data_IF_152070707806
#
_entry.id   IF_152070707806
#
_cell.length_a   1.000
_cell.length_b   1.000
_cell.length_c   1.000
_cell.angle_alpha   90.00
_cell.angle_beta   90.00
_cell.angle_gamma   90.00
#
_symmetry.space_group_name_H-M   'P 1'
#
loop_
_entity.id
_entity.type
_entity.pdbx_description
1 polymer ?
#
# COMPACT_ATOMS: atom_id res chain seq x y z
N UNK A 1 -4.11 21.16 8.28
CA UNK A 1 -3.76 20.41 7.08
C UNK A 1 -4.24 19.12 7.44
N UNK A 2 -5.02 17.78 6.81
CA UNK A 2 -5.12 16.12 6.83
C UNK A 2 -3.89 16.18 6.00
N UNK A 3 -3.29 14.53 6.73
CA UNK A 3 -1.92 14.37 5.97
C UNK A 3 -3.33 12.97 4.47
N UNK A 4 -2.37 13.54 3.66
CA UNK A 4 -1.95 12.23 2.32
C UNK A 4 -2.67 10.93 2.79
N UNK A 5 -4.05 10.87 2.18
CA UNK A 5 -4.37 9.57 2.06
C UNK A 5 -3.34 8.12 1.30
N UNK A 6 -2.74 7.35 2.05
CA UNK A 6 -2.75 6.17 1.24
C UNK A 6 -3.51 5.08 1.45
N UNK A 7 -3.14 4.17 -0.01
CA UNK A 7 -3.46 2.50 0.36
C UNK A 7 -2.53 2.05 0.55
N UNK A 8 -2.47 0.60 1.64
CA UNK A 8 -1.81 0.10 0.78
C UNK A 8 -2.02 -1.63 0.39
N UNK A 9 -2.02 -2.27 -0.48
CA UNK A 9 -2.05 -3.45 -1.03
C UNK A 9 -1.11 -3.86 -0.50
N UNK A 10 -1.74 -4.71 0.45
CA UNK A 10 -0.49 -6.33 0.49
C UNK A 10 -0.19 -6.25 2.26
N UNK A 11 -0.68 -6.57 3.13
CA UNK A 11 -0.40 -6.57 4.62
C UNK A 11 0.49 -7.95 5.11
N UNK A 12 0.17 -9.09 4.34
CA UNK A 12 0.62 -10.51 4.54
C UNK A 12 2.18 -10.29 4.82
N UNK A 13 3.09 -11.48 4.75
CA UNK A 13 4.51 -11.61 4.40
C UNK A 13 4.63 -11.64 3.37
N UNK A 14 3.85 -12.67 2.39
CA UNK A 14 4.20 -13.40 1.51
C UNK A 14 2.43 -13.12 0.30
N UNK A 15 2.50 -13.23 -0.84
CA UNK A 15 1.41 -13.57 -1.29
C UNK A 15 0.68 -14.69 -0.88
N UNK A 16 -0.78 -14.43 -1.42
CA UNK A 16 -1.70 -16.02 -1.12
C UNK A 16 -1.66 -16.39 0.29
N UNK A 17 -1.72 -15.68 1.31
CA UNK A 17 -1.26 -15.74 2.62
C UNK A 17 -2.06 -14.98 3.67
N UNK A 18 -2.59 -15.22 4.63
CA UNK A 18 -2.86 -14.18 5.77
C UNK A 18 -1.98 -13.99 7.01
N UNK A 19 -0.73 -14.37 6.87
CA UNK A 19 -0.01 -14.29 8.01
C UNK A 19 0.20 -13.08 7.47
N UNK A 20 0.74 -12.09 8.74
CA UNK A 20 1.66 -11.00 9.07
C UNK A 20 2.98 -10.71 9.87
N UNK A 21 3.11 -11.78 10.17
CA UNK A 21 4.56 -11.69 11.35
C UNK A 21 5.59 -11.76 10.34
N UNK A 22 6.51 -10.72 10.76
CA UNK A 22 7.61 -10.03 9.94
C UNK A 22 7.52 -9.59 8.58
N UNK A 23 6.02 -9.29 8.51
CA UNK A 23 5.89 -8.13 6.86
C UNK A 23 6.61 -7.28 6.82
N UNK A 24 7.31 -7.34 5.70
CA UNK A 24 7.54 -5.45 5.40
C UNK A 24 6.67 -4.52 5.08
N UNK A 25 5.38 -4.93 5.03
CA UNK A 25 4.16 -3.67 5.14
C UNK A 25 4.04 -3.27 6.20
N UNK A 26 4.33 -4.15 7.31
CA UNK A 26 4.47 -3.19 8.70
C UNK A 26 5.50 -1.97 8.75
N UNK A 27 6.52 -2.07 8.70
CA UNK A 27 7.26 -1.10 7.98
C UNK A 27 6.99 0.32 7.77
N UNK A 28 6.70 0.09 6.25
CA UNK A 28 5.67 1.27 5.45
C UNK A 28 4.92 1.92 6.11
N UNK A 29 3.74 0.96 6.73
CA UNK A 29 2.99 1.80 7.47
C UNK A 29 3.14 2.49 8.62
N UNK A 30 4.28 1.68 9.57
CA UNK A 30 4.10 2.55 10.19
C UNK A 30 5.27 3.77 10.41
N UNK A 31 6.19 4.06 8.93
CA UNK A 31 7.03 4.90 8.81
C UNK A 31 6.61 6.47 7.96
N UNK A 32 5.31 5.70 7.37
CA UNK A 32 4.27 6.53 6.45
C UNK A 32 3.37 7.19 7.32
N UNK A 33 2.83 6.85 8.99
CA UNK A 33 2.41 7.27 9.49
C UNK A 33 3.07 8.17 10.47
N UNK A 34 4.25 7.99 10.66
CA UNK A 34 5.07 8.77 11.75
C UNK A 34 5.48 9.76 10.83
N UNK A 35 5.27 10.10 9.46
CA UNK A 35 5.97 11.47 8.55
C UNK A 35 4.14 11.90 8.49
N UNK A 36 2.88 11.30 9.08
CA UNK A 36 1.74 11.49 8.65
C UNK A 36 0.52 11.73 7.96
N UNK A 37 1.07 10.49 7.31
CA UNK A 37 0.06 9.68 6.36
C UNK A 37 -0.90 9.61 7.30
N UNK A 38 -2.32 9.76 6.30
CA UNK A 38 -3.14 8.50 6.93
C UNK A 38 -3.54 7.08 5.91
N UNK A 39 -2.99 6.48 6.66
CA UNK A 39 -2.88 5.01 5.95
C UNK A 39 -4.62 4.42 6.15
N UNK A 40 -4.44 3.71 4.76
CA UNK A 40 -5.48 2.53 4.98
C UNK A 40 -4.73 1.42 4.07
N UNK A 41 -5.79 0.28 4.53
CA UNK A 41 -4.90 -1.19 4.61
C UNK A 41 -6.30 -1.95 3.47
N UNK A 42 -5.64 -2.67 2.14
CA UNK A 42 -6.60 -3.99 1.54
C UNK A 42 -5.69 -4.55 1.77
N UNK A 43 -6.09 -5.94 1.65
CA UNK A 43 -5.60 -7.53 1.74
C UNK A 43 -6.44 -8.41 1.62
N UNK A 44 -6.62 -9.27 0.44
CA UNK A 44 -7.66 -10.11 0.13
C UNK A 44 -7.75 -10.91 1.21
N UNK A 45 -6.64 -11.77 2.03
CA UNK A 45 -6.71 -12.69 3.01
C UNK A 45 -6.80 -12.27 4.27
N UNK A 46 -6.71 -11.33 4.83
CA UNK A 46 -6.30 -11.22 6.14
C UNK A 46 -7.47 -10.44 6.71
N UNK A 47 -7.96 -10.90 7.99
CA UNK A 47 -9.06 -10.19 8.64
C UNK A 47 -8.27 -9.15 9.75
N UNK A 48 -7.42 -9.61 10.08
CA UNK A 48 -6.82 -8.85 11.39
C UNK A 48 -5.67 -8.48 11.57
N UNK A 49 -4.84 -7.03 11.72
CA UNK A 49 -3.57 -6.69 11.63
C UNK A 49 -2.97 -6.94 13.19
N UNK A 50 -2.94 -7.92 14.01
CA UNK A 50 -2.90 -7.60 15.64
C UNK A 50 -1.31 -6.73 15.77
N UNK A 51 -0.39 -6.56 14.71
CA UNK A 51 0.44 -6.10 14.87
C UNK A 51 0.42 -4.65 14.99
N UNK A 52 -0.32 -3.94 14.59
CA UNK A 52 -1.37 -2.50 14.71
C UNK A 52 -2.22 -2.50 15.26
N UNK A 53 -3.25 -3.64 15.77
CA UNK A 53 -4.31 -3.10 16.51
C UNK A 53 -3.86 -3.52 18.64
N UNK A 54 -3.04 -4.25 18.35
CA UNK A 54 -2.28 -4.56 19.43
C UNK A 54 -1.15 -4.10 19.96
N UNK A 55 -0.17 -2.79 19.68
CA UNK A 55 0.90 -2.47 19.82
C UNK A 55 1.82 -3.05 20.62
N UNK A 56 1.01 -2.76 22.30
CA UNK A 56 1.57 -2.58 23.46
C UNK A 56 2.01 -4.00 23.90
N UNK A 57 1.13 -5.46 23.38
CA UNK A 57 0.85 -6.46 23.69
C UNK A 57 1.47 -7.68 22.71
N UNK A 58 1.53 -7.07 21.56
CA UNK A 58 1.58 -8.35 20.79
C UNK A 58 2.85 -7.83 19.07
N UNK A 59 3.53 -8.70 19.30
CA UNK A 59 3.62 -10.21 19.43
C UNK A 59 4.10 -9.92 20.95
N UNK A 60 4.87 -9.48 21.30
CA UNK A 60 5.06 -9.45 22.62
C UNK A 60 5.79 -7.78 22.77
N UNK A 61 5.35 -7.40 24.71
CA UNK A 61 6.28 -5.78 24.63
C UNK A 61 7.30 -5.58 23.98
N UNK A 62 8.09 -6.68 24.32
CA UNK A 62 9.61 -6.59 23.88
C UNK A 62 10.07 -6.31 22.50
N UNK A 63 8.84 -7.34 21.33
CA UNK A 63 9.12 -7.54 20.30
C UNK A 63 7.91 -6.83 19.26
N UNK A 64 7.28 -5.93 19.53
CA UNK A 64 6.85 -5.17 18.87
C UNK A 64 7.66 -4.22 17.94
N UNK A 65 7.45 -4.01 16.76
CA UNK A 65 8.27 -2.58 16.30
C UNK A 65 7.96 -1.69 16.39
N UNK A 66 6.40 -1.44 17.24
CA UNK A 66 6.05 0.04 17.67
C UNK A 66 7.39 1.17 18.15
N UNK A 67 7.64 0.08 19.04
CA UNK A 67 9.48 0.70 19.80
C UNK A 67 10.04 1.87 19.08
N UNK A 68 10.26 1.76 17.31
CA UNK A 68 10.83 2.41 16.86
C UNK A 68 10.53 3.60 15.99
N UNK A 69 9.31 3.90 16.55
CA UNK A 69 8.81 4.59 14.92
C UNK A 69 7.72 6.03 16.39
N UNK A 70 6.96 6.66 16.19
CA UNK A 70 6.34 7.63 16.83
C UNK A 70 5.09 8.00 16.11
N UNK A 71 4.19 9.01 16.91
CA UNK A 71 2.91 8.92 15.53
C UNK A 71 2.04 8.40 15.80
N UNK A 72 1.38 7.17 16.17
CA UNK A 72 1.45 5.97 15.56
C UNK A 72 0.12 5.41 16.54
N UNK A 73 -0.65 6.25 17.38
CA UNK A 73 -2.01 5.60 18.32
C UNK A 73 -2.97 5.06 17.64
N UNK A 74 -3.15 6.26 16.49
CA UNK A 74 -3.83 5.74 15.79
C UNK A 74 -4.76 4.42 14.85
N UNK A 75 -3.04 3.67 14.44
CA UNK A 75 -2.90 2.20 13.59
C UNK A 75 -3.61 1.36 14.65
N UNK A 76 -3.96 1.35 16.36
CA UNK A 76 -5.09 0.80 16.58
C UNK A 76 -6.18 1.01 15.57
N UNK A 77 -6.65 2.09 15.40
CA UNK A 77 -8.08 1.85 15.13
C UNK A 77 -7.73 1.49 13.00
N UNK A 78 -6.71 0.67 12.28
CA UNK A 78 -6.69 0.74 11.05
C UNK A 78 -7.83 -0.69 11.18
N UNK A 79 -9.01 -0.76 10.26
CA UNK A 79 -9.05 -2.23 10.06
C UNK A 79 -9.03 -2.15 8.56
N UNK A 80 -8.51 -3.70 7.83
CA UNK A 80 -8.64 -4.56 6.87
C UNK A 80 -9.62 -4.14 5.64
N UNK A 81 -9.44 -3.87 4.89
CA UNK A 81 -10.77 -3.67 3.81
C UNK A 81 -10.49 -4.77 2.59
N UNK A 82 -11.72 -5.20 2.14
CA UNK A 82 -11.41 -6.35 1.47
C UNK A 82 -11.95 -5.74 0.02
N UNK A 83 -12.93 -4.59 0.34
CA UNK A 83 -13.38 -3.95 -0.99
C UNK A 83 -11.98 -2.42 -2.15
N UNK A 84 -11.76 -3.11 -2.87
CA UNK A 84 -10.61 -2.20 -3.14
C UNK A 84 -11.29 -1.36 -3.74
N UNK A 85 -11.83 -1.10 -4.62
CA UNK A 85 -12.52 -0.18 -5.20
C UNK A 85 -13.16 1.15 -3.96
N UNK A 86 -13.61 0.65 -3.19
CA UNK A 86 -13.62 1.39 -1.65
C UNK A 86 -12.99 2.17 -1.14
N UNK A 87 -11.71 0.97 -1.01
CA UNK A 87 -10.08 1.44 -0.17
C UNK A 87 -9.42 3.04 -0.50
N UNK A 88 -9.26 2.69 -2.55
CA UNK A 88 -8.62 3.36 -3.08
C UNK A 88 -9.37 4.67 -3.11
N UNK A 89 -10.89 4.72 -3.23
CA UNK A 89 -11.68 6.14 -3.29
C UNK A 89 -10.85 7.37 -2.75
N UNK A 90 -10.29 7.88 -3.41
CA UNK A 90 -9.93 9.68 -2.67
C UNK A 90 -8.25 9.65 -2.51
N UNK A 91 -7.56 8.16 -2.70
CA UNK A 91 -6.20 7.94 -1.85
C UNK A 91 -5.67 8.93 -2.94
N UNK A 92 -4.07 9.29 -2.39
CA UNK A 92 -3.22 10.50 -3.57
C UNK A 92 -2.30 9.52 -3.72
N UNK A 93 -2.05 8.07 -2.69
CA UNK A 93 -1.11 7.20 -3.48
C UNK A 93 -1.50 6.02 -2.98
N UNK A 94 -1.26 4.86 -4.00
CA UNK A 94 -1.45 3.44 -3.85
C UNK A 94 -0.26 2.40 -3.63
N UNK A 95 0.17 1.77 -2.66
CA UNK A 95 1.18 1.02 -3.13
C UNK A 95 0.90 -0.72 -2.68
N UNK A 96 1.58 -1.16 -3.66
CA UNK A 96 1.56 -2.88 -4.27
C UNK A 96 2.73 -2.97 -3.17
N UNK A 97 2.05 -3.69 -2.27
CA UNK A 97 3.31 -3.93 -1.19
C UNK A 97 3.03 -5.78 -0.99
N UNK A 98 2.59 -6.19 -1.89
CA UNK A 98 2.33 -8.13 -1.44
C UNK A 98 2.23 -8.36 -3.10
N UNK A 99 2.29 -9.49 -3.61
CA UNK A 99 2.04 -9.56 -5.38
C UNK A 99 0.60 -10.64 -5.27
N UNK A 100 0.04 -10.51 -4.15
CA UNK A 100 -1.18 -11.20 -4.77
C UNK A 100 -1.79 -10.96 -5.46
N UNK A 101 -2.73 -12.45 -6.09
CA UNK A 101 -3.19 -13.16 -7.49
C UNK A 101 -4.14 -11.88 -8.02
N UNK A 102 -5.16 -10.63 -6.36
CA UNK A 102 -6.09 -10.20 -7.70
C UNK A 102 -5.24 -9.21 -7.91
N UNK A 103 -4.20 -8.67 -7.40
CA UNK A 103 -3.42 -7.35 -7.88
C UNK A 103 -2.70 -7.97 -8.99
N UNK A 104 -2.45 -8.44 -9.43
CA UNK A 104 -1.38 -8.87 -10.71
C UNK A 104 -2.35 -8.67 -12.08
N UNK A 105 -3.69 -8.63 -11.74
CA UNK A 105 -4.91 -8.48 -12.46
C UNK A 105 -5.47 -6.97 -12.48
N UNK A 106 -4.86 -6.06 -12.12
CA UNK A 106 -5.17 -4.56 -11.94
C UNK A 106 -5.09 -4.02 -13.09
N UNK A 107 -6.50 -3.35 -13.87
CA UNK A 107 -6.51 -2.24 -14.70
C UNK A 107 -6.06 -0.45 -14.49
N UNK A 108 -5.24 -0.29 -15.01
CA UNK A 108 -4.91 0.93 -14.42
C UNK A 108 -6.36 2.01 -14.16
N UNK A 109 -7.18 1.81 -15.80
CA UNK A 109 -8.54 2.69 -16.04
C UNK A 109 -9.40 2.50 -14.77
N UNK A 110 -9.63 1.73 -14.42
CA UNK A 110 -10.35 1.15 -13.27
C UNK A 110 -9.73 1.64 -11.36
N UNK A 111 -8.49 1.87 -11.59
CA UNK A 111 -7.92 2.14 -10.92
C UNK A 111 -8.41 3.74 -10.33
N UNK A 112 -7.63 4.59 -11.47
CA UNK A 112 -8.11 5.66 -11.74
C UNK A 112 -9.52 6.05 -11.32
N UNK A 113 -10.26 5.48 -12.24
CA UNK A 113 -11.73 5.39 -12.13
C UNK A 113 -12.07 5.33 -10.60
N UNK A 114 -11.74 4.27 -10.01
CA UNK A 114 -12.30 4.35 -8.58
C UNK A 114 -11.88 4.95 -7.60
N UNK A 115 -10.08 6.00 -7.85
CA UNK A 115 -9.67 6.66 -7.06
C UNK A 115 -10.22 7.68 -7.08
N UNK A 116 -10.69 8.25 -8.18
CA UNK A 116 -11.60 9.73 -8.53
C UNK A 116 -10.97 10.74 -8.96
N UNK A 117 -9.38 10.21 -9.41
CA UNK A 117 -8.06 11.37 -9.56
C UNK A 117 -6.97 10.19 -10.17
N UNK A 118 -6.18 10.72 -10.83
CA UNK A 118 -4.54 10.12 -10.63
C UNK A 118 -4.20 10.21 -9.42
N UNK A 119 -3.47 9.55 -8.62
CA UNK A 119 -2.60 8.95 -8.15
C UNK A 119 -1.32 8.60 -8.17
N UNK A 120 -0.54 8.91 -6.85
CA UNK A 120 0.76 8.18 -7.22
C UNK A 120 1.01 6.51 -6.89
N UNK A 121 1.35 5.84 -7.39
CA UNK A 121 1.62 4.32 -7.78
C UNK A 121 2.57 3.80 -7.50
N UNK A 122 3.39 2.91 -6.50
CA UNK A 122 4.58 2.78 -6.17
C UNK A 122 4.36 0.99 -6.01
N UNK A 123 5.32 0.71 -6.60
CA UNK A 123 5.42 -1.09 -7.08
C UNK A 123 6.75 -1.49 -6.19
N UNK A 124 6.58 -2.37 -5.03
CA UNK A 124 7.21 -2.85 -4.50
C UNK A 124 8.15 -4.49 -4.95
N UNK A 125 7.06 -5.05 -5.93
CA UNK A 125 7.17 -6.40 -6.34
C UNK A 125 7.17 -6.83 -7.71
N UNK A 126 7.39 -5.56 -8.33
CA UNK A 126 7.32 -5.54 -10.22
C UNK A 126 6.32 -6.48 -10.89
N UNK A 127 5.01 -5.99 -9.78
CA UNK A 127 3.68 -6.67 -10.43
C UNK A 127 3.53 -5.43 -12.18
N UNK A 128 3.89 -4.35 -12.05
CA UNK A 128 3.44 -3.78 -13.00
C UNK A 128 4.54 -3.81 -14.14
N UNK A 129 3.93 -4.24 -15.63
CA UNK A 129 4.57 -4.63 -16.82
C UNK A 129 4.52 -2.92 -17.21
N UNK A 130 5.61 -2.86 -18.55
CA UNK A 130 5.58 -1.99 -18.93
C UNK A 130 4.01 -1.33 -19.88
N UNK A 131 3.96 -1.86 -20.25
CA UNK A 131 2.21 -1.62 -20.77
C UNK A 131 1.45 -1.01 -19.19
N UNK A 132 1.15 -1.46 -18.79
CA UNK A 132 0.61 -0.84 -17.35
C UNK A 132 0.65 0.68 -16.77
N UNK A 133 2.72 0.40 -16.62
CA UNK A 133 3.40 1.28 -16.54
C UNK A 133 3.05 2.99 -17.21
N UNK A 134 2.94 2.44 -18.62
CA UNK A 134 3.10 3.76 -19.44
C UNK A 134 1.27 3.81 -19.80
N UNK A 135 0.39 3.17 -19.52
CA UNK A 135 -1.65 3.47 -19.13
C UNK A 135 -1.41 4.74 -18.01
N UNK A 136 -0.94 4.15 -16.59
CA UNK A 136 -0.60 5.20 -15.96
C UNK A 136 -0.38 6.44 -15.75
N UNK A 137 0.76 6.41 -16.80
CA UNK A 137 1.38 8.06 -17.10
C UNK A 137 0.32 8.81 -18.05
N UNK A 138 -0.45 8.26 -19.17
CA UNK A 138 -1.03 8.50 -20.08
C UNK A 138 -2.53 8.74 -19.03
N UNK A 139 -2.47 8.19 -17.76
CA UNK A 139 -4.01 8.76 -17.08
C UNK A 139 -3.61 9.45 -16.35
N UNK A 140 -2.35 10.41 -16.51
CA UNK A 140 -1.76 11.42 -15.68
C UNK A 140 -1.15 11.14 -13.87
N UNK A 141 -0.89 9.59 -13.90
CA UNK A 141 -0.74 9.32 -12.61
C UNK A 141 1.33 9.34 -12.62
N UNK A 142 1.37 9.24 -11.39
CA UNK A 142 3.20 8.98 -11.03
C UNK A 142 3.17 7.25 -11.02
N UNK A 143 4.11 6.46 -11.32
CA UNK A 143 4.82 5.47 -10.82
C UNK A 143 6.08 5.32 -10.33
N UNK A 144 6.14 4.48 -9.70
CA UNK A 144 7.83 4.11 -8.70
C UNK A 144 7.90 2.65 -8.60
N UNK A 145 8.54 2.12 -8.95
CA UNK A 145 8.89 0.69 -8.88
C UNK A 145 10.42 0.47 -8.49
N UNK A 146 10.23 -0.69 -7.39
CA UNK A 146 11.72 -1.19 -6.68
C UNK A 146 12.29 -1.78 -8.01
N UNK A 147 13.88 -1.25 -8.73
CA UNK A 147 14.78 -1.97 -9.23
C UNK A 147 14.22 -1.88 -10.45
N UNK A 148 13.52 -0.34 -11.25
CA UNK A 148 13.25 -0.47 -12.52
C UNK A 148 13.48 1.31 -12.58
N UNK A 149 14.46 1.49 -13.04
CA UNK A 149 15.33 2.59 -13.60
C UNK A 149 14.99 3.53 -15.01
N UNK A 150 14.24 2.16 -15.90
CA UNK A 150 13.84 2.78 -17.43
C UNK A 150 12.73 3.29 -17.42
N UNK A 151 11.69 3.03 -16.12
CA UNK A 151 10.28 3.91 -15.77
C UNK A 151 10.57 5.46 -16.39
N UNK A 152 11.53 5.95 -16.10
CA UNK A 152 11.72 7.65 -15.89
C UNK A 152 11.81 7.70 -17.83
N UNK A 153 12.15 6.98 -18.67
CA UNK A 153 12.11 6.84 -20.19
C UNK A 153 10.86 6.33 -20.71
N UNK A 154 9.83 5.39 -19.98
CA UNK A 154 8.70 5.12 -20.64
C UNK A 154 7.72 6.44 -20.44
N UNK A 155 8.17 7.27 -19.10
CA UNK A 155 7.29 8.49 -18.94
C UNK A 155 7.47 9.91 -20.19
N UNK A 156 8.77 9.65 -20.35
CA UNK A 156 9.28 10.67 -21.80
C UNK A 156 9.26 10.66 -22.55
N UNK A 157 8.27 9.17 -22.62
CA UNK A 157 7.34 9.05 -24.27
C UNK A 157 6.21 9.24 -24.21
N UNK A 158 5.41 9.33 -23.51
CA UNK A 158 3.95 9.79 -23.08
C UNK A 158 3.84 11.27 -23.30
#
# INVERSE_FOLDING_TARGET
>A
TAGAKILLCGASYRQDVADTRYSGSEIIVRKLTEMGAEMRVHDPYLEHWYELEKQDRYPASSHSLARFFRNQDNLANIRIQHDLAAAVKGAKAMILAVPHAPYLQLDPDKIVEWAGRPLAVVDCFGILDDEKIRRYFELGCEVKALGRGHIQRIKEEV
#
